data_IF_500280466652
#
_entry.id   IF_500280466652
#
_cell.length_a   1.000
_cell.length_b   1.000
_cell.length_c   1.000
_cell.angle_alpha   90.00
_cell.angle_beta   90.00
_cell.angle_gamma   90.00
#
_symmetry.space_group_name_H-M   'P 1'
#
loop_
_entity.id
_entity.type
_entity.pdbx_description
1 polymer ?
#
# COMPACT_ATOMS: atom_id res chain seq x y z
N UNK A 1 6.81 33.46 17.29
CA UNK A 1 6.40 33.18 16.14
C UNK A 1 6.14 34.36 15.37
N UNK A 2 5.64 35.55 15.58
CA UNK A 2 5.17 36.42 14.59
C UNK A 2 6.26 36.69 13.88
N UNK A 3 7.42 36.57 14.72
CA UNK A 3 9.02 36.83 13.78
C UNK A 3 9.27 36.05 12.92
N UNK A 4 9.06 34.40 12.85
CA UNK A 4 9.05 33.58 12.37
C UNK A 4 8.01 33.43 11.13
N UNK A 5 7.55 34.15 10.94
CA UNK A 5 5.87 34.01 9.80
C UNK A 5 6.27 35.35 9.19
N UNK A 6 6.73 36.65 9.43
CA UNK A 6 7.33 37.84 8.90
C UNK A 6 8.89 37.08 7.72
N UNK A 7 9.69 36.30 8.52
CA UNK A 7 10.43 35.72 7.54
C UNK A 7 10.29 34.57 6.81
N UNK A 8 8.68 34.10 6.92
CA UNK A 8 8.45 32.72 5.98
C UNK A 8 7.78 33.45 4.69
N UNK A 9 7.18 34.65 5.03
CA UNK A 9 6.68 35.20 3.67
C UNK A 9 7.57 36.45 2.58
N UNK A 10 8.91 36.51 3.57
CA UNK A 10 9.67 37.12 2.35
C UNK A 10 10.48 35.51 1.84
N UNK A 11 10.49 34.81 2.01
CA UNK A 11 10.78 33.36 1.86
C UNK A 11 10.33 32.81 0.96
N UNK A 12 8.88 32.88 1.21
CA UNK A 12 8.07 32.47 -0.25
C UNK A 12 7.71 33.47 -1.18
N UNK A 13 7.95 34.43 -1.08
CA UNK A 13 7.97 35.47 -2.78
C UNK A 13 9.77 35.43 -3.32
N UNK A 14 10.80 34.83 -2.38
CA UNK A 14 11.97 35.12 -3.00
C UNK A 14 11.59 33.47 -3.55
N UNK A 15 11.21 32.50 -2.99
CA UNK A 15 11.38 30.87 -3.67
C UNK A 15 10.16 31.44 -5.26
N UNK A 16 9.11 31.34 -4.91
CA UNK A 16 8.27 32.03 -6.51
C UNK A 16 8.96 32.59 -7.45
N UNK A 17 9.82 33.85 -6.86
CA UNK A 17 10.67 34.39 -8.14
C UNK A 17 11.54 33.79 -8.32
N UNK A 18 12.43 32.61 -7.95
CA UNK A 18 13.46 32.04 -8.06
C UNK A 18 12.87 30.59 -9.09
N UNK A 19 12.05 30.49 -8.48
CA UNK A 19 11.41 29.01 -9.49
C UNK A 19 10.46 28.95 -10.82
N UNK A 20 10.64 30.50 -10.85
CA UNK A 20 10.02 31.08 -12.13
C UNK A 20 11.60 31.56 -13.13
N UNK A 21 12.22 31.30 -12.62
CA UNK A 21 13.78 32.30 -13.18
C UNK A 21 14.49 30.65 -13.50
N UNK A 22 14.39 29.93 -12.37
CA UNK A 22 15.02 27.84 -12.81
C UNK A 22 14.23 27.80 -13.95
N UNK A 23 12.63 27.85 -13.89
CA UNK A 23 11.86 27.13 -15.28
C UNK A 23 11.97 27.99 -16.28
N UNK A 24 12.42 28.88 -16.37
CA UNK A 24 12.73 29.82 -17.81
C UNK A 24 14.44 29.21 -18.07
N UNK A 25 15.03 28.81 -17.64
CA UNK A 25 16.32 28.49 -17.55
C UNK A 25 16.42 26.65 -17.79
N UNK A 26 15.75 26.13 -17.58
CA UNK A 26 15.55 24.66 -17.69
C UNK A 26 14.60 24.44 -19.48
N UNK A 27 13.95 25.54 -19.40
CA UNK A 27 13.21 25.18 -20.76
C UNK A 27 14.17 26.09 -21.97
N UNK A 28 14.96 26.97 -21.79
CA UNK A 28 16.48 26.99 -22.13
C UNK A 28 17.96 26.43 -22.64
N UNK A 29 17.80 25.72 -21.72
CA UNK A 29 18.97 23.91 -21.57
C UNK A 29 17.94 23.47 -22.92
N UNK A 30 16.79 22.81 -22.50
CA UNK A 30 16.17 21.98 -23.40
C UNK A 30 16.56 22.36 -24.28
N UNK A 31 16.00 23.21 -25.25
CA UNK A 31 16.36 24.07 -26.55
C UNK A 31 17.66 24.03 -27.04
N UNK A 32 18.41 24.28 -26.26
CA UNK A 32 20.02 24.50 -26.58
C UNK A 32 20.24 22.99 -27.02
N UNK A 33 19.89 21.96 -26.20
CA UNK A 33 20.00 21.00 -26.24
C UNK A 33 19.43 19.92 -27.55
N UNK A 34 18.12 20.29 -27.72
CA UNK A 34 17.58 19.95 -29.11
C UNK A 34 18.16 20.67 -30.37
N UNK A 35 18.79 21.74 -30.44
CA UNK A 35 19.61 22.19 -31.14
C UNK A 35 20.96 21.85 -31.48
N UNK A 36 21.74 21.34 -30.59
CA UNK A 36 22.73 20.89 -30.81
C UNK A 36 22.39 19.04 -31.49
N UNK A 37 21.64 18.72 -30.77
CA UNK A 37 21.06 17.49 -31.51
C UNK A 37 20.45 17.42 -32.93
N UNK A 38 20.52 18.55 -33.47
CA UNK A 38 19.93 18.36 -34.47
C UNK A 38 20.75 18.83 -35.40
N UNK A 39 21.96 19.71 -34.94
CA UNK A 39 22.92 20.17 -35.51
C UNK A 39 24.27 18.94 -36.06
N UNK A 40 24.01 18.02 -34.54
CA UNK A 40 24.82 17.01 -34.93
C UNK A 40 24.20 15.68 -35.78
N UNK A 41 23.02 15.88 -36.00
CA UNK A 41 22.44 15.39 -36.76
C UNK A 41 22.12 15.26 -38.53
N UNK A 42 22.50 16.64 -39.10
CA UNK A 42 23.27 17.65 -39.89
C UNK A 42 24.24 17.26 -40.26
N UNK A 43 25.25 17.26 -39.60
CA UNK A 43 26.72 16.97 -39.53
C UNK A 43 27.11 15.27 -39.82
N UNK A 44 26.06 14.61 -39.55
CA UNK A 44 26.19 13.26 -39.63
C UNK A 44 25.54 12.88 -40.88
N UNK A 45 24.81 13.66 -41.44
CA UNK A 45 23.63 13.63 -42.70
C UNK A 45 24.91 13.85 -44.06
N UNK A 46 25.48 15.69 -43.42
CA UNK A 46 26.96 15.47 -44.73
C UNK A 46 27.75 14.72 -44.75
N UNK A 47 28.24 14.14 -43.55
CA UNK A 47 29.21 13.08 -43.74
C UNK A 47 28.88 12.00 -44.63
N UNK A 48 27.69 11.30 -44.02
CA UNK A 48 26.95 10.04 -45.22
C UNK A 48 27.05 10.45 -46.48
N UNK A 49 26.67 11.70 -47.22
CA UNK A 49 26.72 12.26 -48.56
C UNK A 49 27.30 12.09 -49.17
N UNK A 50 28.81 13.07 -48.51
CA UNK A 50 29.92 12.86 -48.13
C UNK A 50 30.46 11.31 -49.16
N UNK A 51 29.96 10.60 -48.21
CA UNK A 51 30.67 9.31 -48.24
C UNK A 51 30.44 8.45 -49.52
N UNK A 52 29.03 8.89 -49.80
CA UNK A 52 28.43 8.39 -50.68
C UNK A 52 28.94 8.72 -52.25
N UNK A 53 29.24 9.99 -52.35
CA UNK A 53 29.86 10.81 -53.16
C UNK A 53 31.33 9.90 -53.54
N UNK A 54 31.86 9.99 -52.71
CA UNK A 54 33.74 9.12 -53.12
C UNK A 54 33.16 8.37 -53.29
N UNK A 55 32.23 7.29 -52.63
CA UNK A 55 31.79 5.22 -53.32
C UNK A 55 30.76 5.70 -54.81
N UNK A 56 30.57 6.81 -55.53
CA UNK A 56 29.78 7.51 -56.83
C UNK A 56 31.63 7.55 -57.59
N UNK A 57 32.37 8.17 -57.05
CA UNK A 57 33.55 9.14 -57.97
C UNK A 57 34.45 7.80 -57.88
N UNK A 58 34.58 6.79 -57.09
CA UNK A 58 34.99 5.48 -57.41
C UNK A 58 34.43 4.48 -58.20
N UNK A 59 33.56 4.51 -58.15
CA UNK A 59 32.33 3.44 -59.28
C UNK A 59 32.25 3.79 -60.49
N UNK A 60 32.62 4.99 -60.52
CA UNK A 60 32.56 5.56 -62.06
C UNK A 60 33.82 5.62 -63.17
N UNK A 61 34.95 5.77 -61.78
CA UNK A 61 36.38 5.18 -62.48
C UNK A 61 36.74 3.49 -62.52
N UNK A 62 36.23 2.69 -62.13
CA UNK A 62 36.34 1.41 -62.75
C UNK A 62 35.49 0.85 -63.60
N UNK A 63 34.49 1.98 -63.96
CA UNK A 63 33.67 1.05 -65.23
C UNK A 63 34.68 1.97 -66.71
N UNK A 64 35.46 2.94 -66.79
CA UNK A 64 36.05 2.84 -67.58
C UNK A 64 37.46 1.81 -68.78
N UNK A 65 37.28 0.54 -67.12
CA UNK A 65 37.99 -0.95 -67.50
C UNK A 65 37.37 -1.91 -67.33
N UNK A 66 36.55 -2.51 -68.56
CA UNK A 66 36.41 -3.92 -69.56
C UNK A 66 35.37 -4.14 -69.68
N UNK A 67 34.77 -3.60 -71.72
CA UNK A 67 34.46 -3.82 -72.04
C UNK A 67 35.23 -5.33 -73.04
N UNK A 68 34.15 -6.47 -72.36
CA UNK A 68 33.89 -7.88 -73.45
C UNK A 68 33.51 -9.45 -73.13
N UNK A 69 31.85 -9.39 -73.04
CA UNK A 69 31.34 -10.19 -72.95
C UNK A 69 31.89 -11.76 -73.50
N UNK A 70 31.09 -12.73 -73.39
CA UNK A 70 30.28 -13.30 -72.20
C UNK A 70 29.83 -14.82 -72.47
N UNK A 71 29.48 -15.41 -71.03
CA UNK A 71 28.46 -16.78 -71.30
C UNK A 71 27.68 -16.75 -70.62
N UNK A 72 26.03 -17.36 -70.36
CA UNK A 72 25.15 -18.71 -70.23
C UNK A 72 25.46 -19.49 -69.39
N UNK A 73 24.21 -19.13 -68.68
CA UNK A 73 23.34 -20.67 -68.03
C UNK A 73 23.42 -21.21 -66.85
N UNK A 74 22.34 -21.23 -66.52
CA UNK A 74 21.48 -22.53 -65.21
C UNK A 74 21.44 -22.62 -63.65
N UNK A 75 20.60 -22.23 -63.18
CA UNK A 75 19.99 -22.53 -61.79
C UNK A 75 19.19 -23.74 -61.81
N UNK A 76 18.94 -24.88 -60.91
CA UNK A 76 18.97 -24.59 -59.59
C UNK A 76 19.61 -25.95 -58.77
N UNK A 77 19.52 -25.83 -57.32
CA UNK A 77 19.59 -26.36 -56.34
C UNK A 77 20.32 -27.73 -55.11
N UNK A 78 20.66 -27.31 -54.10
CA UNK A 78 20.52 -28.16 -53.27
C UNK A 78 21.67 -28.91 -52.55
N UNK A 79 22.34 -28.07 -51.34
CA UNK A 79 23.17 -29.73 -50.35
C UNK A 79 23.63 -29.04 -49.45
N UNK A 80 23.27 -28.62 -48.39
CA UNK A 80 24.14 -27.59 -47.64
C UNK A 80 25.51 -28.82 -46.68
N UNK A 81 26.64 -28.28 -46.06
CA UNK A 81 27.07 -28.55 -45.29
C UNK A 81 28.11 -27.19 -44.98
N UNK A 82 28.41 -26.49 -43.61
CA UNK A 82 29.31 -26.60 -42.76
C UNK A 82 30.35 -25.61 -43.22
N UNK A 83 31.17 -23.92 -42.68
CA UNK A 83 30.66 -23.85 -41.33
C UNK A 83 31.10 -22.15 -40.90
N UNK A 84 30.44 -21.59 -40.16
CA UNK A 84 31.36 -20.06 -39.39
C UNK A 84 31.64 -19.46 -39.96
N UNK A 85 31.97 -18.46 -39.66
CA UNK A 85 31.15 -17.41 -38.46
C UNK A 85 31.18 -15.85 -38.74
N UNK A 86 29.96 -15.29 -38.46
CA UNK A 86 29.69 -13.63 -37.64
C UNK A 86 28.23 -13.04 -38.02
N UNK A 87 27.89 -12.39 -37.15
CA UNK A 87 27.12 -11.38 -37.28
C UNK A 87 25.55 -11.13 -37.79
N UNK A 88 24.64 -11.07 -37.05
CA UNK A 88 23.25 -10.62 -36.77
C UNK A 88 22.44 -11.07 -35.91
N UNK A 89 21.44 -10.10 -34.92
CA UNK A 89 20.47 -10.44 -34.38
C UNK A 89 20.18 -11.34 -32.65
N UNK A 90 20.61 -10.44 -31.99
CA UNK A 90 20.15 -10.86 -30.45
C UNK A 90 18.62 -9.56 -30.26
N UNK A 91 17.35 -9.81 -30.83
CA UNK A 91 16.20 -9.13 -30.54
C UNK A 91 14.62 -9.53 -30.29
N UNK A 92 14.98 -11.28 -31.40
CA UNK A 92 13.49 -11.42 -31.51
C UNK A 92 13.26 -12.92 -31.23
N UNK A 93 13.82 -13.53 -29.99
CA UNK A 93 13.43 -14.63 -29.30
C UNK A 93 12.75 -14.84 -27.78
N UNK A 94 12.50 -13.62 -27.33
CA UNK A 94 11.98 -13.20 -26.31
C UNK A 94 10.08 -13.08 -26.08
N UNK A 95 9.80 -12.53 -27.48
CA UNK A 95 8.46 -12.06 -27.26
C UNK A 95 7.50 -13.50 -28.15
N UNK A 96 8.67 -14.57 -28.84
CA UNK A 96 7.94 -15.64 -29.25
C UNK A 96 7.50 -16.60 -27.63
N UNK A 97 8.69 -16.65 -26.71
CA UNK A 97 8.42 -17.76 -25.57
C UNK A 97 6.90 -17.01 -24.96
N UNK A 98 7.27 -15.82 -24.63
CA UNK A 98 6.05 -14.92 -24.06
C UNK A 98 4.37 -15.49 -24.61
N UNK A 99 4.68 -14.94 -25.86
CA UNK A 99 3.07 -15.93 -26.69
C UNK A 99 2.56 -16.97 -26.63
N UNK A 100 3.36 -17.71 -26.46
CA UNK A 100 3.33 -19.39 -26.51
C UNK A 100 2.50 -19.45 -25.07
N UNK A 101 3.25 -19.20 -23.85
CA UNK A 101 2.49 -19.02 -22.27
C UNK A 101 1.00 -18.57 -22.32
N UNK A 102 0.94 -17.78 -22.73
CA UNK A 102 -0.44 -16.96 -22.93
C UNK A 102 -1.54 -17.79 -23.82
N UNK A 103 -1.08 -18.36 -24.67
CA UNK A 103 -1.78 -18.63 -25.45
C UNK A 103 -2.50 -20.60 -24.48
N UNK A 104 -1.52 -20.67 -23.89
CA UNK A 104 -2.17 -21.74 -23.12
C UNK A 104 -2.74 -21.73 -22.14
N UNK A 105 -2.44 -20.52 -20.94
CA UNK A 105 -3.31 -19.96 -19.88
C UNK A 105 -4.86 -19.93 -20.60
N UNK A 106 -4.84 -19.19 -21.70
CA UNK A 106 -6.29 -18.78 -22.08
C UNK A 106 -7.41 -19.70 -22.40
N UNK A 107 -6.29 -21.14 -23.11
CA UNK A 107 -6.84 -22.38 -23.77
C UNK A 107 -7.29 -23.02 -22.14
N UNK A 108 -6.97 -23.05 -21.50
CA UNK A 108 -7.42 -23.94 -19.87
C UNK A 108 -8.51 -22.50 -19.36
N UNK A 109 -8.69 -21.51 -19.55
CA UNK A 109 -9.36 -20.76 -18.98
C UNK A 109 -11.01 -20.95 -19.73
N UNK A 110 -10.63 -21.13 -21.33
CA UNK A 110 -11.84 -21.19 -21.79
C UNK A 110 -12.45 -22.95 -21.22
N UNK A 111 -11.59 -23.31 -21.00
CA UNK A 111 -12.02 -24.98 -20.52
C UNK A 111 -12.71 -24.76 -19.55
N UNK A 112 -12.52 -24.18 -18.37
CA UNK A 112 -12.77 -23.96 -16.78
C UNK A 112 -14.45 -23.22 -17.47
N UNK A 113 -14.51 -22.46 -18.27
CA UNK A 113 -15.63 -21.29 -18.48
C UNK A 113 -16.54 -22.32 -19.25
N UNK A 114 -16.28 -23.41 -20.01
CA UNK A 114 -17.05 -24.49 -20.84
C UNK A 114 -17.41 -25.64 -19.66
N UNK A 115 -16.58 -25.61 -18.60
CA UNK A 115 -17.49 -26.71 -17.37
C UNK A 115 -17.98 -25.96 -16.29
N UNK A 116 -18.22 -24.60 -16.43
CA UNK A 116 -19.03 -24.27 -15.55
C UNK A 116 -20.11 -23.65 -16.07
N UNK A 117 -20.55 -23.16 -17.73
CA UNK A 117 -21.34 -23.28 -18.15
C UNK A 117 -22.60 -24.42 -18.40
N UNK A 118 -21.52 -25.41 -18.18
CA UNK A 118 -21.90 -26.99 -18.34
C UNK A 118 -23.01 -27.30 -17.06
N UNK A 119 -22.19 -26.79 -16.00
CA UNK A 119 -22.68 -26.71 -14.89
C UNK A 119 -23.92 -26.00 -14.28
N UNK A 120 -23.88 -24.70 -15.03
CA UNK A 120 -25.29 -24.11 -14.70
C UNK A 120 -25.92 -24.34 -15.56
N UNK A 121 -25.98 -25.00 -16.70
CA UNK A 121 -27.39 -25.74 -17.67
C UNK A 121 -28.00 -26.97 -16.78
N UNK A 122 -27.64 -27.00 -15.93
CA UNK A 122 -28.13 -28.52 -14.79
C UNK A 122 -28.68 -28.13 -13.62
N UNK A 123 -28.83 -26.57 -13.44
CA UNK A 123 -30.07 -25.88 -12.13
C UNK A 123 -31.17 -25.38 -13.07
N UNK A 124 -31.88 -25.97 -13.13
CA UNK A 124 -33.36 -25.71 -13.27
C UNK A 124 -34.43 -25.77 -11.64
N UNK A 125 -34.29 -24.52 -11.13
CA UNK A 125 -35.37 -24.58 -10.13
C UNK A 125 -35.76 -23.20 -10.32
N UNK A 126 -37.27 -23.73 -10.72
CA UNK A 126 -37.95 -21.80 -10.69
C UNK A 126 -39.00 -21.83 -9.20
N UNK A 127 -39.36 -20.27 -9.27
CA UNK A 127 -39.26 -19.82 -8.09
C UNK A 127 -41.29 -19.25 -8.26
N UNK A 128 -42.42 -20.50 -7.74
CA UNK A 128 -43.39 -19.52 -7.45
C UNK A 128 -43.80 -19.70 -5.93
N UNK A 129 -44.23 -18.14 -5.39
CA UNK A 129 -45.05 -18.45 -4.34
C UNK A 129 -44.88 -18.69 -2.94
N UNK A 130 -44.33 -18.52 -1.58
CA UNK A 130 -45.07 -19.14 -0.62
C UNK A 130 -44.50 -20.32 -0.08
N UNK A 131 -43.41 -20.90 1.13
CA UNK A 131 -43.11 -21.53 2.24
C UNK A 131 -42.83 -23.07 1.64
N UNK A 132 -42.06 -23.64 2.56
CA UNK A 132 -41.40 -24.63 2.49
C UNK A 132 -40.19 -25.40 3.07
N UNK A 133 -39.69 -25.39 4.19
CA UNK A 133 -39.29 -26.67 5.01
C UNK A 133 -38.32 -27.36 4.42
N UNK A 134 -36.86 -27.40 5.68
CA UNK A 134 -36.11 -28.71 5.30
C UNK A 134 -37.06 -29.70 5.21
N UNK A 135 -36.21 -30.84 4.50
CA UNK A 135 -36.02 -32.17 4.70
C UNK A 135 -34.98 -32.53 3.56
N UNK A 136 -34.21 -33.30 4.24
CA UNK A 136 -33.31 -34.27 3.58
C UNK A 136 -33.78 -35.34 2.96
N UNK A 137 -32.57 -35.67 1.97
CA UNK A 137 -31.91 -37.05 1.51
C UNK A 137 -31.76 -37.03 0.13
N UNK A 138 -30.78 -37.93 -0.12
CA UNK A 138 -30.21 -38.30 -1.66
C UNK A 138 -28.42 -37.30 -1.52
N UNK A 139 -27.81 -38.16 -2.10
CA UNK A 139 -27.06 -39.47 -1.55
C UNK A 139 -25.79 -39.49 -1.54
N UNK A 140 -25.35 -40.35 -0.54
CA UNK A 140 -24.03 -40.09 0.41
C UNK A 140 -22.71 -40.93 -0.56
N UNK A 141 -22.83 -41.74 -1.90
CA UNK A 141 -22.00 -42.30 -1.77
C UNK A 141 -20.89 -41.95 -3.09
N UNK A 142 -20.50 -40.45 -3.63
CA UNK A 142 -19.90 -40.28 -4.85
C UNK A 142 -19.31 -38.93 -4.02
N UNK A 143 -18.82 -38.84 -2.84
CA UNK A 143 -18.59 -37.37 -1.97
C UNK A 143 -17.09 -37.71 -1.15
N UNK A 144 -16.68 -39.12 -1.11
CA UNK A 144 -15.58 -39.43 0.13
C UNK A 144 -14.61 -39.80 -0.92
N UNK A 145 -14.20 -39.68 -2.01
CA UNK A 145 -12.41 -39.63 -3.10
C UNK A 145 -11.95 -38.31 -2.67
N UNK A 146 -12.58 -37.26 -3.22
CA UNK A 146 -11.45 -36.08 -3.20
C UNK A 146 -11.09 -35.76 -1.69
N UNK A 147 -11.68 -35.69 -0.03
CA UNK A 147 -11.25 -35.49 0.50
C UNK A 147 -10.12 -36.47 1.14
N UNK A 148 -9.92 -37.84 0.75
CA UNK A 148 -9.31 -38.45 1.33
C UNK A 148 -7.72 -38.11 1.03
N UNK A 149 -7.62 -37.23 -0.72
CA UNK A 149 -6.51 -36.80 -0.96
C UNK A 149 -5.92 -35.32 -0.03
N UNK A 150 -6.65 -34.58 0.61
CA UNK A 150 -6.66 -33.66 0.88
C UNK A 150 -5.93 -33.65 2.67
N UNK A 151 -6.99 -34.52 3.22
CA UNK A 151 -6.70 -35.69 4.70
C UNK A 151 -4.93 -36.07 4.37
N UNK A 152 -4.52 -36.99 3.04
CA UNK A 152 -3.36 -37.65 3.40
C UNK A 152 -2.02 -36.04 3.04
N UNK A 153 -2.86 -35.53 2.72
CA UNK A 153 -1.83 -34.42 2.34
C UNK A 153 -1.45 -33.45 4.05
N UNK A 154 -2.43 -33.90 4.75
CA UNK A 154 -2.13 -32.73 6.21
C UNK A 154 -1.50 -33.78 7.17
N UNK A 155 -1.71 -35.01 7.11
CA UNK A 155 -1.50 -36.27 7.84
C UNK A 155 0.06 -36.40 7.28
N UNK A 156 0.55 -36.08 6.11
CA UNK A 156 2.25 -36.13 5.29
C UNK A 156 2.89 -35.28 6.16
N UNK A 157 2.61 -33.87 6.17
CA UNK A 157 2.61 -32.52 6.63
C UNK A 157 2.97 -32.54 7.92
N UNK A 158 2.10 -33.16 8.89
CA UNK A 158 1.97 -33.58 10.39
C UNK A 158 3.61 -34.54 11.00
N UNK A 159 3.54 -35.45 9.94
CA UNK A 159 4.47 -36.63 10.47
C UNK A 159 6.12 -35.97 10.02
N UNK A 160 5.78 -34.99 9.17
CA UNK A 160 7.16 -34.38 8.80
C UNK A 160 7.03 -33.59 10.05
N UNK A 161 6.54 -33.24 10.70
CA UNK A 161 6.41 -32.08 12.01
C UNK A 161 6.96 -33.03 13.24
N UNK A 162 6.91 -33.92 13.04
CA UNK A 162 7.15 -34.67 14.43
C UNK A 162 8.09 -36.19 14.10
N UNK A 163 8.90 -35.60 13.75
CA UNK A 163 10.05 -36.85 13.13
C UNK A 163 10.87 -36.21 13.50
N UNK A 164 11.28 -34.58 14.31
CA UNK A 164 11.80 -34.42 14.72
C UNK A 164 12.23 -34.05 16.89
N UNK A 165 11.48 -34.47 17.20
CA UNK A 165 11.12 -34.71 18.76
C UNK A 165 11.85 -35.80 19.52
N UNK A 166 12.98 -36.52 18.89
CA UNK A 166 13.49 -37.49 19.61
C UNK A 166 14.76 -37.23 20.30
N UNK A 167 15.25 -36.17 20.94
CA UNK A 167 16.27 -35.64 21.87
C UNK A 167 15.94 -36.02 23.60
N UNK A 168 15.52 -37.03 24.29
CA UNK A 168 15.30 -37.15 25.76
C UNK A 168 16.62 -36.46 26.40
N UNK A 169 16.30 -35.54 26.87
CA UNK A 169 17.45 -34.74 28.33
C UNK A 169 16.31 -34.75 29.51
N UNK A 170 17.12 -35.55 30.10
CA UNK A 170 16.66 -36.04 31.54
C UNK A 170 17.36 -34.55 32.54
N UNK A 171 16.30 -34.49 33.60
CA UNK A 171 16.49 -33.45 34.89
C UNK A 171 18.00 -32.70 34.93
N UNK A 172 17.66 -31.48 34.99
CA UNK A 172 18.57 -30.96 36.31
C UNK A 172 19.79 -30.44 36.51
N UNK A 173 19.99 -29.52 35.32
CA UNK A 173 21.54 -29.13 35.48
C UNK A 173 21.36 -28.11 34.28
N UNK A 174 20.66 -26.90 33.55
CA UNK A 174 20.81 -26.42 32.87
C UNK A 174 20.16 -24.84 33.24
N UNK A 175 19.92 -24.36 33.96
CA UNK A 175 19.65 -23.39 34.77
C UNK A 175 20.92 -21.86 34.54
N UNK A 176 22.10 -22.00 33.56
CA UNK A 176 23.44 -20.91 32.77
C UNK A 176 23.02 -20.85 31.46
N UNK A 177 22.82 -21.10 31.07
CA UNK A 177 22.87 -20.58 29.74
C UNK A 177 21.29 -19.94 28.46
N UNK A 178 20.74 -19.73 29.46
CA UNK A 178 19.36 -19.02 28.76
C UNK A 178 19.62 -17.28 28.34
N UNK A 179 20.74 -17.39 27.73
CA UNK A 179 21.69 -16.57 27.44
C UNK A 179 21.96 -16.26 26.24
N UNK A 180 21.50 -16.75 25.01
CA UNK A 180 21.76 -16.57 23.62
C UNK A 180 21.65 -15.67 23.16
N UNK A 181 22.02 -14.78 22.56
CA UNK A 181 22.11 -13.81 21.73
C UNK A 181 20.82 -14.35 20.46
N UNK A 182 19.96 -13.68 20.34
CA UNK A 182 18.76 -14.03 19.08
C UNK A 182 19.70 -13.31 18.19
N UNK A 183 20.03 -14.07 17.10
CA UNK A 183 20.87 -13.16 16.27
C UNK A 183 20.00 -12.22 15.11
N UNK A 184 19.62 -11.22 15.65
CA UNK A 184 18.78 -10.37 14.56
C UNK A 184 18.90 -9.89 12.81
N UNK A 185 20.36 -10.59 12.85
CA UNK A 185 20.43 -10.46 11.30
C UNK A 185 20.03 -11.74 10.82
N UNK A 186 19.94 -13.24 11.44
CA UNK A 186 19.04 -14.00 10.92
C UNK A 186 17.50 -13.62 10.67
N UNK A 187 16.90 -13.02 11.72
CA UNK A 187 15.29 -12.49 11.57
C UNK A 187 15.08 -11.93 10.80
N UNK A 188 16.33 -10.68 10.29
CA UNK A 188 16.08 -9.54 9.17
C UNK A 188 15.92 -10.49 8.27
N UNK A 189 17.02 -11.57 7.95
CA UNK A 189 16.88 -11.86 6.19
C UNK A 189 16.09 -12.97 6.12
N UNK A 190 15.09 -13.43 7.32
CA UNK A 190 13.88 -14.14 6.73
C UNK A 190 13.06 -13.40 6.90
N UNK A 191 12.33 -11.99 7.21
CA UNK A 191 11.80 -11.21 6.95
C UNK A 191 11.31 -10.58 5.40
N UNK A 192 13.06 -10.06 5.40
CA UNK A 192 13.52 -10.12 3.54
C UNK A 192 12.69 -11.13 3.12
N UNK A 193 13.45 -12.09 3.29
CA UNK A 193 12.70 -13.23 2.36
C UNK A 193 11.60 -13.65 1.92
N UNK A 194 10.52 -13.45 3.40
CA UNK A 194 9.42 -13.60 3.14
C UNK A 194 8.62 -12.43 2.08
N UNK A 195 9.16 -11.02 2.46
CA UNK A 195 8.78 -10.21 1.96
C UNK A 195 8.79 -10.03 0.43
N UNK A 196 10.19 -10.35 0.24
CA UNK A 196 9.96 -11.15 -1.22
C UNK A 196 9.18 -11.89 -2.29
N UNK A 197 8.69 -12.90 -1.32
CA UNK A 197 8.43 -13.91 -2.09
C UNK A 197 6.67 -13.50 -2.05
N UNK A 198 6.22 -13.27 -0.67
CA UNK A 198 4.77 -13.26 -0.41
C UNK A 198 4.08 -11.51 0.17
N UNK A 199 5.14 -10.18 -0.08
CA UNK A 199 4.91 -8.86 -0.03
C UNK A 199 3.51 -8.41 -1.01
N UNK A 200 3.83 -8.98 -2.10
CA UNK A 200 2.49 -8.19 -2.88
C UNK A 200 1.44 -9.28 -2.83
N UNK A 201 1.17 -10.40 -2.31
CA UNK A 201 0.17 -11.26 -1.79
C UNK A 201 -0.48 -10.58 -0.89
N UNK A 202 0.17 -10.03 0.26
CA UNK A 202 0.10 -9.70 1.62
C UNK A 202 -0.61 -8.50 1.13
N UNK A 203 -0.01 -7.58 0.43
CA UNK A 203 -0.79 -5.87 0.15
C UNK A 203 -1.95 -6.38 -0.76
N UNK A 204 -2.30 -7.38 -1.73
CA UNK A 204 -3.45 -7.30 -2.40
C UNK A 204 -4.24 -7.84 -1.52
N UNK A 205 -4.02 -8.69 -0.25
CA UNK A 205 -4.91 -8.98 0.53
C UNK A 205 -5.43 -8.06 1.73
N UNK A 206 -4.52 -6.74 1.84
CA UNK A 206 -4.83 -5.52 3.04
C UNK A 206 -6.11 -5.01 1.70
N UNK A 207 -5.69 -4.52 0.55
CA UNK A 207 -6.58 -4.40 -0.15
C UNK A 207 -7.95 -4.85 -0.44
N UNK A 208 -7.67 -5.98 -0.23
CA UNK A 208 -9.18 -7.09 -0.66
C UNK A 208 -9.97 -7.05 0.85
N UNK A 209 -9.06 -6.69 2.15
CA UNK A 209 -9.90 -6.71 3.26
C UNK A 209 -10.38 -5.13 4.06
N UNK A 210 -10.12 -4.24 2.87
CA UNK A 210 -10.22 -2.99 2.72
C UNK A 210 -12.02 -2.75 3.04
N UNK A 211 -12.71 -1.54 4.08
CA UNK A 211 -13.73 -1.30 4.53
C UNK A 211 -13.78 -0.22 4.07
N UNK A 212 -15.26 0.23 3.69
CA UNK A 212 -15.88 1.73 3.46
C UNK A 212 -15.99 2.21 4.94
N UNK A 213 -15.25 3.38 5.23
CA UNK A 213 -15.69 4.24 6.11
C UNK A 213 -16.27 5.24 6.24
N UNK A 214 -16.76 5.82 4.74
CA UNK A 214 -16.94 6.85 4.34
C UNK A 214 -18.49 7.27 4.60
N UNK A 215 -18.70 8.68 4.98
CA UNK A 215 -19.72 9.11 4.98
C UNK A 215 -20.41 8.51 6.64
N UNK A 216 -19.80 7.84 7.40
CA UNK A 216 -20.63 7.23 9.02
C UNK A 216 -21.11 7.49 9.26
N UNK A 217 -21.47 9.10 9.40
CA UNK A 217 -22.54 9.76 10.08
C UNK A 217 -23.99 9.74 9.34
N UNK A 218 -23.83 9.41 8.15
CA UNK A 218 -24.81 9.76 7.17
C UNK A 218 -26.27 9.68 7.92
N UNK A 219 -26.44 8.70 8.04
CA UNK A 219 -27.49 7.96 8.54
C UNK A 219 -28.07 8.18 10.09
N UNK A 220 -27.69 8.90 11.17
CA UNK A 220 -27.50 8.91 12.19
C UNK A 220 -27.90 10.42 12.68
N UNK A 221 -28.40 11.10 13.80
CA UNK A 221 -28.28 12.43 14.41
C UNK A 221 -27.35 12.58 15.64
N UNK A 222 -25.67 12.40 14.82
CA UNK A 222 -24.74 12.53 15.34
C UNK A 222 -24.15 13.78 15.11
N UNK A 223 -23.85 14.82 15.18
CA UNK A 223 -22.82 16.29 14.77
C UNK A 223 -21.52 15.65 14.89
N UNK A 224 -20.91 16.11 13.67
CA UNK A 224 -19.57 15.94 13.14
C UNK A 224 -18.32 15.91 14.34
N UNK A 225 -18.70 16.88 14.87
CA UNK A 225 -17.97 17.93 15.97
C UNK A 225 -18.27 16.46 17.15
N UNK A 226 -18.78 15.75 17.92
CA UNK A 226 -19.46 15.29 18.59
C UNK A 226 -18.80 14.11 18.42
N UNK A 227 -18.41 13.48 17.28
CA UNK A 227 -17.73 12.34 16.78
C UNK A 227 -16.27 12.78 17.06
N UNK A 228 -15.75 13.60 16.67
CA UNK A 228 -13.90 14.76 16.61
C UNK A 228 -13.60 14.67 18.16
N UNK A 229 -14.88 15.24 19.14
CA UNK A 229 -14.45 14.72 19.97
C UNK A 229 -14.56 13.56 20.80
N UNK A 230 -14.94 12.37 20.20
CA UNK A 230 -15.34 11.15 20.94
C UNK A 230 -13.51 10.83 20.65
N UNK A 231 -12.81 11.14 19.36
CA UNK A 231 -11.84 10.44 18.81
C UNK A 231 -10.65 11.05 19.69
N UNK A 232 -10.79 12.71 19.77
CA UNK A 232 -9.58 13.55 20.49
C UNK A 232 -9.79 12.41 21.63
N UNK A 233 -10.71 12.04 22.48
CA UNK A 233 -11.10 11.50 24.30
C UNK A 233 -9.91 10.51 24.09
N UNK A 234 -10.21 9.68 23.03
CA UNK A 234 -10.52 8.38 22.89
C UNK A 234 -7.93 8.41 23.01
N UNK A 235 -7.33 9.85 22.45
CA UNK A 235 -6.18 9.67 22.33
C UNK A 235 -5.71 10.19 23.77
N UNK A 236 -6.33 10.39 24.96
CA UNK A 236 -6.28 10.91 25.90
C UNK A 236 -6.26 9.32 26.70
N UNK A 237 -7.31 8.97 26.49
CA UNK A 237 -7.49 7.51 27.25
C UNK A 237 -6.43 6.14 27.03
N UNK A 238 -6.16 6.05 25.76
CA UNK A 238 -4.75 5.21 25.40
C UNK A 238 -3.51 6.19 25.74
N UNK A 239 -3.55 7.21 25.75
CA UNK A 239 -2.38 7.51 26.41
C UNK A 239 -1.60 7.24 27.79
N UNK A 240 -3.13 7.12 28.19
CA UNK A 240 -3.45 6.31 30.27
C UNK A 240 -2.50 5.29 29.83
N UNK A 241 -2.97 4.80 28.88
CA UNK A 241 -3.01 2.92 28.98
C UNK A 241 -1.79 2.73 28.11
N UNK A 242 -0.83 3.97 27.56
CA UNK A 242 0.31 3.36 26.60
C UNK A 242 1.45 2.02 27.35
N UNK A 243 1.70 1.59 28.53
CA UNK A 243 1.45 0.36 28.68
C UNK A 243 1.44 -1.03 28.47
N UNK A 244 -0.34 -0.78 28.49
CA UNK A 244 -0.67 -2.19 27.71
C UNK A 244 -0.90 -2.05 25.97
N UNK A 245 -1.46 -0.48 25.59
CA UNK A 245 -2.33 0.06 24.09
C UNK A 245 -1.32 0.58 23.22
N UNK A 246 -1.64 0.10 21.73
CA UNK A 246 -1.09 0.58 20.96
C UNK A 246 -1.59 1.77 20.22
N UNK A 247 -0.88 2.62 19.06
CA UNK A 247 -1.37 3.16 18.04
C UNK A 247 -2.22 1.78 17.39
N UNK A 248 -2.07 1.14 16.97
CA UNK A 248 -2.53 -0.39 16.76
C UNK A 248 -4.17 -0.35 17.25
N UNK A 249 -4.34 -0.16 18.17
CA UNK A 249 -5.23 -0.07 19.25
C UNK A 249 -6.36 1.24 19.05
N UNK A 250 -5.36 2.04 19.12
CA UNK A 250 -6.29 3.16 18.58
C UNK A 250 -6.95 3.49 17.18
N UNK A 251 -6.19 3.39 15.90
CA UNK A 251 -6.87 3.46 15.18
C UNK A 251 -7.59 2.09 14.70
N UNK A 252 -7.64 1.04 15.74
CA UNK A 252 -8.52 -0.04 15.52
C UNK A 252 -10.04 0.50 16.12
N UNK A 253 -9.82 1.33 17.18
CA UNK A 253 -10.89 1.46 18.52
C UNK A 253 -11.72 2.55 17.48
N UNK A 254 -11.16 3.47 16.34
CA UNK A 254 -11.53 4.35 15.85
C UNK A 254 -12.50 3.58 14.74
N UNK A 255 -11.99 2.66 13.94
CA UNK A 255 -12.08 2.16 12.53
C UNK A 255 -13.50 1.49 12.90
N UNK A 256 -13.44 0.64 14.53
CA UNK A 256 -14.68 -0.40 14.78
C UNK A 256 -16.11 0.70 15.20
N UNK A 257 -15.78 1.89 15.54
CA UNK A 257 -16.48 2.98 15.47
C UNK A 257 -17.52 3.58 14.28
N UNK A 258 -16.35 4.46 13.76
CA UNK A 258 -16.85 4.43 12.49
C UNK A 258 -17.84 3.37 11.39
N UNK A 259 -17.25 2.38 11.61
CA UNK A 259 -17.41 0.94 10.85
C UNK A 259 -19.04 0.63 11.21
N UNK A 260 -19.10 0.16 12.78
CA UNK A 260 -20.33 0.47 13.78
C UNK A 260 -21.36 1.50 12.68
N UNK A 261 -21.27 2.77 13.17
CA UNK A 261 -22.23 4.08 12.69
C UNK A 261 -22.38 3.65 11.21
N UNK A 262 -21.55 3.05 10.11
CA UNK A 262 -21.68 3.16 8.81
C UNK A 262 -22.50 1.95 8.13
N UNK A 263 -22.30 0.89 9.21
CA UNK A 263 -23.63 -0.17 8.85
C UNK A 263 -24.75 -0.15 9.89
N UNK A 264 -24.84 0.53 10.90
CA UNK A 264 -26.24 0.77 11.91
C UNK A 264 -27.19 1.07 10.95
N UNK A 265 -28.37 0.45 10.72
CA UNK A 265 -29.55 1.00 10.70
C UNK A 265 -30.72 1.48 11.74
N UNK A 266 -30.04 1.16 13.05
CA UNK A 266 -31.04 2.12 13.88
C UNK A 266 -30.40 3.44 13.85
N UNK A 267 -31.47 4.39 13.51
CA UNK A 267 -30.55 6.31 13.66
C UNK A 267 -29.99 6.25 15.52
N UNK A 268 -28.75 6.33 15.50
CA UNK A 268 -28.53 6.39 16.74
C UNK A 268 -28.47 8.46 16.69
N UNK A 269 -28.12 8.66 18.24
CA UNK A 269 -28.16 10.37 18.71
C UNK A 269 -27.24 10.43 19.65
N UNK A 270 -26.61 11.73 19.86
CA UNK A 270 -26.08 12.04 20.23
C UNK A 270 -25.69 11.08 21.97
N UNK A 271 -26.53 10.77 22.57
CA UNK A 271 -26.45 10.00 24.01
C UNK A 271 -25.40 9.11 23.91
N UNK A 272 -25.25 8.21 22.31
CA UNK A 272 -24.76 7.07 22.00
C UNK A 272 -23.27 7.07 21.81
N UNK A 273 -22.87 7.96 21.59
CA UNK A 273 -21.23 7.94 21.06
C UNK A 273 -20.64 7.63 21.65
N UNK A 274 -20.26 8.12 23.35
CA UNK A 274 -19.55 8.17 24.13
C UNK A 274 -19.97 6.40 24.45
N UNK A 275 -20.92 5.68 24.76
CA UNK A 275 -21.43 4.33 24.81
C UNK A 275 -20.60 3.77 24.06
N UNK A 276 -20.91 3.48 22.63
CA UNK A 276 -20.39 2.62 22.00
C UNK A 276 -18.89 3.35 21.24
N UNK A 277 -17.84 4.24 21.60
CA UNK A 277 -17.27 4.42 22.03
C UNK A 277 -16.12 3.94 22.82
N UNK A 278 -16.50 3.72 23.81
CA UNK A 278 -16.19 3.03 25.00
C UNK A 278 -16.49 1.69 24.89
N UNK A 279 -16.94 0.88 24.16
CA UNK A 279 -17.12 -0.36 23.66
C UNK A 279 -16.65 -0.62 22.33
N UNK A 280 -16.33 0.70 21.49
CA UNK A 280 -15.08 0.06 20.32
C UNK A 280 -14.00 0.05 21.40
N UNK A 281 -13.69 0.81 22.28
CA UNK A 281 -11.96 0.84 22.71
C UNK A 281 -11.69 -0.59 23.69
N UNK A 282 -12.74 -1.34 24.68
CA UNK A 282 -12.88 -2.51 24.90
C UNK A 282 -12.72 -3.04 24.08
N UNK A 283 -13.63 -3.65 22.61
CA UNK A 283 -13.50 -4.14 21.57
C UNK A 283 -12.15 -4.28 20.82
N UNK A 284 -11.36 -3.30 20.73
CA UNK A 284 -10.01 -3.09 20.47
C UNK A 284 -8.94 -3.50 21.27
N UNK A 285 -8.93 -3.42 22.42
CA UNK A 285 -7.70 -3.68 23.73
C UNK A 285 -7.89 -5.06 23.76
N UNK A 286 -9.35 -5.73 23.22
CA UNK A 286 -9.03 -7.22 23.12
C UNK A 286 -8.63 -7.75 21.83
N UNK A 287 -8.99 -7.10 20.73
CA UNK A 287 -8.11 -7.38 19.52
C UNK A 287 -6.16 -7.07 18.99
N UNK A 288 -6.03 -6.08 19.62
CA UNK A 288 -5.05 -5.52 19.57
C UNK A 288 -3.87 -5.65 20.17
N UNK A 289 -4.32 -5.63 21.84
CA UNK A 289 -3.19 -6.02 22.94
C UNK A 289 -2.79 -7.16 23.27
N UNK A 290 -1.82 -7.27 23.76
CA UNK A 290 -1.21 -8.49 24.73
C UNK A 290 -1.95 -8.70 25.93
N UNK A 291 -1.96 -7.37 26.72
CA UNK A 291 -3.23 -7.39 27.67
C UNK A 291 -4.16 -6.52 27.42
N UNK A 292 -5.77 -6.80 27.52
CA UNK A 292 -6.60 -5.71 27.18
C UNK A 292 -7.06 -4.92 28.89
N UNK A 293 -7.58 -3.95 28.01
CA UNK A 293 -8.05 -2.95 29.41
C UNK A 293 -9.32 -3.63 30.34
N UNK A 294 -9.05 -3.89 31.83
CA UNK A 294 -9.98 -4.99 32.41
C UNK A 294 -11.67 -4.15 32.48
N UNK A 295 -12.63 -4.72 32.18
CA UNK A 295 -13.77 -4.45 31.69
C UNK A 295 -14.35 -3.49 33.31
N UNK A 296 -13.72 -3.56 34.69
CA UNK A 296 -13.67 -2.56 35.63
C UNK A 296 -13.22 -2.11 35.44
N UNK A 297 -11.92 -1.31 34.63
CA UNK A 297 -10.87 -0.55 34.65
C UNK A 297 -12.18 0.52 33.46
N UNK A 298 -12.64 -0.72 32.38
CA UNK A 298 -13.15 0.54 31.34
C UNK A 298 -14.71 0.91 31.89
N UNK A 299 -15.38 0.50 32.93
CA UNK A 299 -16.59 0.98 34.16
C UNK A 299 -15.45 2.25 34.73
N UNK A 300 -14.87 1.45 35.80
CA UNK A 300 -14.62 2.36 36.55
C UNK A 300 -13.59 3.76 36.50
N UNK A 301 -12.60 3.57 35.81
CA UNK A 301 -11.26 4.57 35.12
C UNK A 301 -11.91 5.48 33.68
N UNK A 302 -12.28 4.82 32.94
CA UNK A 302 -12.52 5.02 31.11
C UNK A 302 -14.06 5.77 31.40
N UNK A 303 -15.39 4.67 31.71
CA UNK A 303 -16.18 5.21 31.99
C UNK A 303 -16.72 6.14 33.13
N UNK A 304 -16.03 6.17 33.67
CA UNK A 304 -16.04 7.10 35.23
C UNK A 304 -17.40 6.80 35.41
N UNK A 305 -18.12 5.13 35.52
CA UNK A 305 -19.05 4.85 36.39
C UNK A 305 -20.30 4.99 35.54
N UNK A 306 -20.44 5.91 34.75
CA UNK A 306 -21.33 6.54 33.27
C UNK A 306 -22.42 5.51 32.88
N UNK A 307 -21.70 4.25 32.90
CA UNK A 307 -22.13 2.90 32.17
C UNK A 307 -22.42 1.71 33.24
N UNK A 308 -23.32 0.99 33.25
CA UNK A 308 -23.52 -0.28 33.82
C UNK A 308 -22.02 -1.21 33.21
N UNK A 309 -21.73 -2.09 33.81
CA UNK A 309 -20.94 -3.37 32.81
C UNK A 309 -21.73 -3.94 32.12
N UNK A 310 -23.35 -4.36 32.32
CA UNK A 310 -24.18 -4.90 31.39
C UNK A 310 -24.45 -3.84 29.99
N UNK A 311 -24.74 -2.95 30.71
CA UNK A 311 -24.84 -2.09 29.96
C UNK A 311 -23.14 -1.78 28.55
N UNK A 312 -22.61 -1.91 28.73
CA UNK A 312 -20.88 -1.92 28.06
C UNK A 312 -21.10 -3.07 27.30
N UNK A 313 -21.19 -4.44 27.76
CA UNK A 313 -21.34 -5.80 27.20
C UNK A 313 -22.51 -5.25 26.07
N UNK A 314 -23.32 -5.13 26.52
CA UNK A 314 -24.85 -5.19 25.58
C UNK A 314 -24.28 -4.33 24.05
N UNK A 315 -23.54 -3.16 24.51
CA UNK A 315 -23.03 -2.19 23.47
C UNK A 315 -21.83 -2.85 22.57
N UNK A 316 -21.31 -4.02 23.42
CA UNK A 316 -19.64 -4.62 22.72
C UNK A 316 -20.47 -5.42 21.46
N UNK A 317 -21.20 -6.10 22.35
CA UNK A 317 -22.19 -6.95 21.30
C UNK A 317 -22.99 -6.59 20.29
N UNK A 318 -24.00 -5.78 20.60
CA UNK A 318 -23.91 -4.73 19.33
C UNK A 318 -23.30 -4.27 18.30
N UNK A 319 -22.28 -4.19 18.53
CA UNK A 319 -20.95 -3.66 17.55
C UNK A 319 -20.19 -4.59 16.84
N UNK A 320 -20.47 -5.90 17.35
CA UNK A 320 -20.01 -7.14 17.13
C UNK A 320 -20.50 -7.72 16.05
N UNK A 321 -21.98 -8.01 16.33
CA UNK A 321 -23.43 -8.29 15.75
C UNK A 321 -23.50 -7.58 14.02
N UNK A 322 -23.53 -6.24 14.14
CA UNK A 322 -23.19 -5.03 13.17
C UNK A 322 -22.38 -5.06 12.56
N UNK A 323 -21.02 -5.54 13.02
CA UNK A 323 -19.62 -5.67 11.78
C UNK A 323 -19.74 -7.09 11.13
N UNK A 324 -20.79 -7.80 11.60
CA UNK A 324 -20.65 -9.51 11.17
C UNK A 324 -19.78 -10.18 11.74
N UNK A 325 -19.07 -9.89 12.97
CA UNK A 325 -18.13 -10.08 13.76
C UNK A 325 -16.03 -9.95 12.96
N UNK A 326 -16.33 -9.22 11.81
CA UNK A 326 -15.19 -8.83 10.96
C UNK A 326 -14.84 -7.12 11.70
N UNK A 327 -14.37 -7.60 12.36
CA UNK A 327 -13.74 -6.76 13.31
C UNK A 327 -11.81 -6.51 13.00
N UNK A 328 -11.30 -7.71 12.53
CA UNK A 328 -9.89 -7.44 11.78
C UNK A 328 -9.76 -7.25 10.47
N UNK A 329 -9.91 -5.90 10.09
CA UNK A 329 -9.59 -4.82 9.30
C UNK A 329 -8.14 -4.29 9.48
N UNK A 330 -7.61 -4.09 7.89
CA UNK A 330 -6.28 -3.05 7.93
C UNK A 330 -7.24 -1.72 8.08
N UNK A 331 -6.21 -1.00 9.14
CA UNK A 331 -6.51 0.28 9.70
C UNK A 331 -5.79 1.09 8.68
N UNK A 332 -6.12 2.68 8.80
CA UNK A 332 -4.97 3.24 8.05
C UNK A 332 -3.65 3.14 8.70
N UNK A 333 -3.64 3.39 10.05
CA UNK A 333 -2.01 2.61 10.39
C UNK A 333 -1.27 1.59 9.79
N UNK A 334 -2.24 0.01 9.86
CA UNK A 334 -1.62 -0.72 9.14
C UNK A 334 -0.87 -0.27 7.50
N UNK A 335 -1.66 0.61 7.00
CA UNK A 335 -1.28 1.26 5.54
C UNK A 335 0.06 2.19 5.52
N UNK A 336 0.02 2.81 7.25
CA UNK A 336 1.19 3.65 6.74
C UNK A 336 2.59 2.48 7.38
N UNK A 337 2.59 1.85 8.45
CA UNK A 337 3.66 1.56 8.45
C UNK A 337 3.83 0.14 7.20
N UNK A 338 3.01 -0.30 6.09
CA UNK A 338 3.19 -0.51 5.52
C UNK A 338 4.18 -0.27 4.28
N UNK A 339 3.67 0.97 4.20
CA UNK A 339 4.41 1.92 2.91
C UNK A 339 6.01 2.15 3.37
N UNK A 340 5.76 3.27 5.04
CA UNK A 340 7.04 3.25 5.18
C UNK A 340 7.82 1.92 4.97
N UNK A 341 7.92 0.91 5.47
CA UNK A 341 8.79 -0.52 5.27
C UNK A 341 8.72 -1.00 4.03
N UNK A 342 8.01 -0.51 3.17
CA UNK A 342 8.03 -0.39 1.60
C UNK A 342 9.45 0.64 1.02
N UNK A 343 8.35 1.91 1.67
CA UNK A 343 9.99 2.60 0.93
C UNK A 343 11.69 2.68 2.04
N UNK A 344 11.59 2.39 3.12
CA UNK A 344 12.83 2.56 3.89
C UNK A 344 13.33 1.26 4.36
N UNK A 345 12.39 0.09 3.45
CA UNK A 345 12.82 -1.02 4.44
C UNK A 345 12.55 -1.20 5.61
N UNK A 346 13.62 -2.20 6.48
CA UNK A 346 13.81 -2.22 8.05
C UNK A 346 15.11 -0.81 8.72
N UNK A 347 15.12 -0.04 7.72
CA UNK A 347 15.82 0.35 8.36
C UNK A 347 15.38 1.69 9.19
N UNK A 348 16.13 1.91 10.49
CA UNK A 348 15.85 2.65 11.57
C UNK A 348 17.18 4.08 12.13
N UNK A 349 16.68 4.66 11.20
CA UNK A 349 17.65 5.96 11.45
C UNK A 349 16.87 6.93 12.05
N UNK A 350 17.46 8.27 12.94
CA UNK A 350 16.69 8.73 13.44
C UNK A 350 15.65 9.65 12.37
N UNK A 351 15.74 10.31 11.65
CA UNK A 351 15.29 10.25 10.53
C UNK A 351 14.23 10.25 10.08
N UNK A 352 14.41 8.41 9.83
CA UNK A 352 13.38 7.39 9.49
C UNK A 352 12.07 7.31 10.61
N UNK A 353 12.72 7.83 11.80
CA UNK A 353 11.44 7.45 12.96
C UNK A 353 11.21 8.55 13.22
N UNK A 354 11.48 10.41 12.95
CA UNK A 354 11.17 11.10 12.98
C UNK A 354 9.94 11.42 11.87
N UNK A 355 10.46 10.91 10.95
CA UNK A 355 9.73 10.29 9.46
C UNK A 355 8.10 9.92 9.74
N UNK A 356 8.28 9.01 10.50
CA UNK A 356 7.59 7.93 10.71
C UNK A 356 6.17 8.85 12.03
N UNK A 357 6.98 9.20 13.10
CA UNK A 357 5.91 9.84 14.26
C UNK A 357 5.10 11.21 13.49
N UNK A 358 6.11 11.86 12.55
CA UNK A 358 5.25 13.60 12.35
C UNK A 358 4.17 12.40 11.15
N UNK A 359 4.44 11.11 10.61
CA UNK A 359 3.26 11.03 9.57
C UNK A 359 2.12 10.42 10.00
N UNK A 360 2.65 9.46 11.34
CA UNK A 360 1.65 9.00 12.25
C UNK A 360 0.59 10.92 13.29
N UNK A 361 1.02 11.45 13.52
CA UNK A 361 0.85 12.65 13.93
C UNK A 361 -0.32 13.34 12.74
N UNK A 362 0.27 13.59 11.43
CA UNK A 362 -0.66 13.58 10.90
C UNK A 362 -1.91 12.80 10.19
N UNK A 363 -1.43 11.44 10.71
CA UNK A 363 -2.61 10.96 10.07
C UNK A 363 -3.14 10.36 11.03
N UNK A 364 -3.02 10.85 12.77
CA UNK A 364 -4.29 10.78 14.04
C UNK A 364 -4.92 12.35 13.72
N UNK A 365 -4.07 13.39 13.15
CA UNK A 365 -5.22 14.83 12.74
C UNK A 365 -6.39 14.22 12.05
N UNK A 366 -5.92 13.60 10.81
CA UNK A 366 -6.77 13.17 9.35
C UNK A 366 -8.17 12.51 9.67
N UNK A 367 -7.81 10.97 11.29
CA UNK A 367 -8.90 10.84 11.74
C UNK A 367 -9.99 11.42 12.51
N UNK A 368 -9.92 12.81 12.93
CA UNK A 368 -10.40 13.32 13.76
C UNK A 368 -11.62 14.23 12.98
N UNK A 369 -11.77 13.74 11.39
CA UNK A 369 -12.71 14.89 10.69
C UNK A 369 -13.33 13.47 9.64
N UNK A 370 -14.23 13.08 9.89
CA UNK A 370 -15.35 12.52 9.31
C UNK A 370 -15.32 12.31 7.61
N UNK A 371 -14.83 13.70 7.06
CA UNK A 371 -15.06 14.05 5.70
C UNK A 371 -13.71 13.54 5.19
N UNK A 372 -12.78 13.40 5.73
CA UNK A 372 -11.15 12.94 5.24
C UNK A 372 -11.52 11.17 4.92
N UNK A 373 -12.18 10.80 6.30
CA UNK A 373 -12.44 8.93 5.72
C UNK A 373 -13.42 9.00 4.65
N UNK A 374 -13.71 9.49 3.85
CA UNK A 374 -14.29 9.76 2.11
C UNK A 374 -13.19 9.18 1.49
N UNK A 375 -12.04 9.04 1.67
CA UNK A 375 -10.79 8.46 0.95
C UNK A 375 -10.83 7.16 1.58
N UNK A 376 -10.55 6.62 0.23
CA UNK A 376 -9.69 4.83 1.48
C UNK A 376 -8.77 5.19 2.19
N UNK A 377 -8.82 4.23 3.43
CA UNK A 377 -7.96 4.00 4.40
C UNK A 377 -6.21 4.36 3.92
N UNK A 378 -5.97 2.93 2.91
CA UNK A 378 -4.82 3.70 1.85
C UNK A 378 -4.23 4.75 1.29
N UNK A 379 -5.41 4.94 1.10
CA UNK A 379 -4.89 6.53 0.21
C UNK A 379 -4.73 7.46 1.14
N UNK A 380 -5.57 7.58 2.50
CA UNK A 380 -5.31 8.63 3.59
C UNK A 380 -3.64 8.45 3.89
N UNK A 381 -3.54 7.07 4.45
CA UNK A 381 -2.02 6.70 5.29
C UNK A 381 -1.13 7.43 4.17
N UNK A 382 -1.02 6.94 2.66
CA UNK A 382 -0.15 7.75 1.34
C UNK A 382 -0.14 8.70 1.20
N UNK A 383 -1.79 9.93 1.77
CA UNK A 383 -1.03 11.53 1.73
C UNK A 383 -0.77 11.51 3.27
N UNK A 384 -0.69 11.10 4.40
CA UNK A 384 -0.14 11.45 4.97
C UNK A 384 1.17 11.27 5.60
N UNK A 385 2.01 9.87 4.65
CA UNK A 385 3.18 10.58 4.27
C UNK A 385 4.05 11.39 3.85
N UNK A 386 3.25 11.42 2.07
CA UNK A 386 3.65 12.74 1.11
C UNK A 386 3.16 13.55 1.98
N UNK A 387 2.63 14.41 2.46
CA UNK A 387 2.62 15.88 3.11
C UNK A 387 3.88 15.51 4.41
N UNK A 388 4.13 14.73 4.86
CA UNK A 388 5.46 14.63 6.12
C UNK A 388 6.53 15.03 5.14
N UNK A 389 6.87 13.88 4.09
CA UNK A 389 8.39 14.16 3.36
C UNK A 389 8.13 15.50 2.82
N UNK A 390 6.96 16.29 2.15
CA UNK A 390 6.87 17.68 1.31
C UNK A 390 7.24 18.69 2.47
N UNK A 391 6.88 18.38 4.31
CA UNK A 391 7.31 19.53 5.27
C UNK A 391 9.05 19.19 5.63
N UNK A 392 9.05 17.70 5.51
CA UNK A 392 10.39 17.80 6.09
C UNK A 392 11.61 17.93 4.95
N UNK A 393 11.29 17.60 3.84
CA UNK A 393 12.25 18.31 2.64
C UNK A 393 12.13 20.22 2.52
N UNK A 394 10.91 20.82 2.70
CA UNK A 394 10.61 22.14 2.71
C UNK A 394 11.75 22.66 4.11
N UNK A 395 11.82 22.14 5.31
CA UNK A 395 12.71 22.62 6.40
C UNK A 395 14.01 22.07 5.90
N UNK A 396 14.49 21.38 5.63
CA UNK A 396 15.88 21.10 4.76
C UNK A 396 16.28 21.90 3.87
N UNK A 397 15.25 22.64 2.75
CA UNK A 397 15.88 23.73 1.84
C UNK A 397 16.17 24.91 2.86
N UNK A 398 15.58 25.29 3.93
CA UNK A 398 15.69 26.63 4.61
C UNK A 398 16.63 26.37 5.28
N UNK A 399 17.51 25.05 5.45
CA UNK A 399 18.45 24.84 6.27
C UNK A 399 19.74 25.09 4.97
N UNK A 400 20.33 26.49 4.78
CA UNK A 400 21.86 26.45 3.90
C UNK A 400 22.88 25.73 3.80
N UNK A 401 22.52 24.72 4.50
CA UNK A 401 23.36 23.84 4.72
C UNK A 401 23.83 22.74 3.84
N UNK A 402 22.71 22.40 3.08
CA UNK A 402 22.94 20.95 2.24
C UNK A 402 23.28 21.42 0.53
N UNK A 403 24.02 20.60 -0.77
CA UNK A 403 23.72 21.58 -1.73
C UNK A 403 21.77 20.97 -2.21
N UNK A 404 21.61 22.36 -2.61
CA UNK A 404 19.97 22.19 -2.82
C UNK A 404 19.52 21.29 -3.59
N UNK A 405 20.31 21.14 -5.22
CA UNK A 405 19.83 19.71 -5.79
C UNK A 405 20.04 18.96 -5.68
N UNK A 406 20.80 18.04 -4.39
CA UNK A 406 20.94 17.12 -3.73
C UNK A 406 19.53 16.59 -3.52
N UNK A 407 19.18 17.66 -2.28
CA UNK A 407 17.83 17.17 -1.48
C UNK A 407 16.87 17.59 -2.85
N UNK A 408 16.80 18.13 -3.67
CA UNK A 408 15.76 17.97 -4.72
C UNK A 408 15.61 16.69 -5.64
N UNK A 409 16.85 15.90 -5.70
CA UNK A 409 16.78 14.65 -6.08
C UNK A 409 16.46 13.30 -5.47
N UNK A 410 16.69 13.76 -3.90
CA UNK A 410 16.38 12.49 -2.98
C UNK A 410 14.41 12.64 -2.90
N UNK A 411 14.20 13.77 -2.72
CA UNK A 411 12.74 14.44 -2.96
C UNK A 411 11.91 13.55 -3.99
N UNK A 412 12.47 14.07 -5.06
CA UNK A 412 11.70 13.46 -6.45
C UNK A 412 12.16 12.07 -6.08
N UNK A 413 12.65 10.94 -6.33
CA UNK A 413 13.09 9.87 -6.34
C UNK A 413 11.59 9.00 -4.86
N UNK A 414 11.58 9.84 -3.89
CA UNK A 414 11.46 9.13 -2.79
C UNK A 414 9.72 8.97 -2.96
N UNK A 415 9.23 10.13 -3.64
CA UNK A 415 8.10 10.67 -4.04
C UNK A 415 8.03 9.51 -5.85
N UNK A 416 8.68 9.59 -6.08
CA UNK A 416 8.46 8.51 -7.32
C UNK A 416 8.07 7.28 -6.91
N UNK A 417 8.67 6.71 -5.53
CA UNK A 417 8.74 5.09 -5.48
C UNK A 417 7.26 5.31 -4.32
N UNK A 418 7.18 6.45 -4.14
CA UNK A 418 5.50 6.46 -3.54
C UNK A 418 4.65 6.05 -3.95
N UNK A 419 4.56 6.68 -5.39
CA UNK A 419 3.89 6.76 -6.18
C UNK A 419 3.42 5.57 -7.06
N UNK A 420 4.53 4.61 -7.22
CA UNK A 420 4.52 3.74 -7.34
C UNK A 420 3.57 2.10 -6.65
N UNK A 421 3.66 2.93 -5.18
CA UNK A 421 3.22 1.82 -4.50
C UNK A 421 1.28 1.59 -4.23
N UNK A 422 0.84 2.68 -5.39
CA UNK A 422 -0.72 2.65 -5.55
C UNK A 422 -0.88 2.72 -7.05
N UNK A 423 -2.30 2.09 -7.79
CA UNK A 423 -2.87 1.73 -8.46
C UNK A 423 -2.78 2.98 -9.50
N UNK A 424 -1.98 3.42 -10.64
CA UNK A 424 -2.12 4.05 -11.48
C UNK A 424 -3.52 5.08 -11.68
N UNK A 425 -4.60 4.20 -11.90
CA UNK A 425 -6.11 4.63 -11.43
C UNK A 425 -6.13 5.83 -10.05
N UNK A 426 -5.79 5.73 -9.54
CA UNK A 426 -5.72 6.01 -7.99
C UNK A 426 -5.10 7.56 -7.82
N UNK A 427 -3.75 7.30 -8.80
CA UNK A 427 -3.22 8.72 -8.66
C UNK A 427 -4.22 9.82 -8.30
N UNK A 428 -5.06 10.20 -9.21
CA UNK A 428 -6.04 11.35 -9.14
C UNK A 428 -6.42 11.63 -7.45
N UNK A 429 -7.24 10.35 -7.38
CA UNK A 429 -7.38 10.48 -6.04
C UNK A 429 -6.81 10.58 -4.73
N UNK A 430 -5.34 10.57 -5.10
CA UNK A 430 -4.44 10.56 -4.32
C UNK A 430 -4.21 11.96 -3.98
N UNK A 431 -3.57 12.56 -5.36
CA UNK A 431 -3.34 13.57 -4.97
C UNK A 431 -4.05 14.94 -4.94
N UNK A 432 -6.08 15.05 -4.88
CA UNK A 432 -6.73 15.13 -4.24
C UNK A 432 -6.59 15.35 -3.00
N UNK A 433 -6.22 14.38 -2.13
CA UNK A 433 -6.35 13.91 -0.74
C UNK A 433 -4.97 14.49 -0.06
N UNK A 434 -3.85 14.36 -0.95
CA UNK A 434 -2.50 15.27 -0.57
C UNK A 434 -3.34 16.88 0.18
N UNK A 435 -3.88 17.28 -1.23
CA UNK A 435 -3.97 18.35 -1.23
C UNK A 435 -4.73 19.05 -0.31
N UNK A 436 -5.94 18.11 0.08
CA UNK A 436 -7.04 18.45 1.45
C UNK A 436 -5.96 18.01 2.48
N UNK A 437 -5.50 17.02 2.68
CA UNK A 437 -4.71 16.54 4.13
C UNK A 437 -3.85 17.98 4.60
N UNK A 438 -3.03 18.43 3.55
CA UNK A 438 -1.91 19.46 3.79
C UNK A 438 -2.86 20.56 4.24
N UNK A 439 -4.05 21.29 3.77
CA UNK A 439 -4.68 22.09 4.41
C UNK A 439 -5.32 21.69 5.46
N UNK A 440 -5.74 20.55 5.82
CA UNK A 440 -6.30 20.17 6.95
C UNK A 440 -5.48 20.63 8.52
N UNK A 441 -3.92 19.76 8.24
CA UNK A 441 -2.96 19.88 9.04
C UNK A 441 -3.09 21.28 9.57
N UNK A 442 -2.71 22.22 8.21
CA UNK A 442 -2.54 23.48 8.48
C UNK A 442 -3.39 24.29 9.50
N UNK A 443 -5.01 24.13 9.66
CA UNK A 443 -5.96 24.20 9.91
C UNK A 443 -6.39 23.82 11.04
N UNK A 444 -6.10 22.39 11.43
CA UNK A 444 -6.50 21.65 12.10
C UNK A 444 -7.02 22.28 14.00
N UNK A 445 -6.06 23.49 14.14
CA UNK A 445 -6.16 23.80 15.17
C UNK A 445 -7.26 25.23 15.50
N UNK A 446 -7.69 25.64 14.37
CA UNK A 446 -8.41 26.85 13.89
C UNK A 446 -10.07 25.75 13.66
N UNK A 447 -9.96 25.15 13.17
CA UNK A 447 -10.85 24.06 12.96
C UNK A 447 -11.58 23.26 13.99
N UNK A 448 -10.57 22.74 14.93
CA UNK A 448 -11.24 21.91 16.51
C UNK A 448 -10.08 22.63 17.70
N UNK A 449 -10.52 24.22 18.03
CA UNK A 449 -9.65 25.04 19.10
C UNK A 449 -9.75 24.07 20.29
N UNK A 450 -10.70 23.39 20.70
CA UNK A 450 -10.73 22.79 21.83
C UNK A 450 -10.30 21.44 21.83
N UNK A 451 -9.78 20.36 20.89
CA UNK A 451 -9.52 19.13 20.76
C UNK A 451 -7.68 19.41 21.10
N UNK A 452 -7.31 19.30 22.17
CA UNK A 452 -5.59 19.50 22.71
C UNK A 452 -5.22 18.23 23.12
N UNK A 453 -5.79 16.80 22.93
CA UNK A 453 -5.38 15.34 23.37
C UNK A 453 -4.22 15.12 22.75
N UNK A 454 -4.61 15.34 21.33
CA UNK A 454 -3.52 15.24 20.40
C UNK A 454 -2.04 15.85 20.32
N UNK A 455 -1.83 17.38 21.01
CA UNK A 455 -0.99 18.00 21.25
C UNK A 455 0.00 17.20 22.87
N UNK A 456 -0.87 17.00 23.81
CA UNK A 456 -0.81 16.52 25.23
C UNK A 456 -0.17 15.12 24.86
N UNK A 457 -0.37 14.42 24.15
CA UNK A 457 -0.39 13.12 24.26
C UNK A 457 0.68 12.45 23.43
N UNK A 458 0.72 13.12 22.16
CA UNK A 458 1.41 12.73 21.76
C UNK A 458 3.62 13.39 21.83
N UNK A 459 3.90 12.25 22.31
CA UNK A 459 4.94 11.50 22.88
C UNK A 459 5.78 10.34 22.29
#
# INVERSE_FOLDING_TARGET
>A
MLHYIFNYFITIQIITTNQYLFNNQLQNQKKQQIIQKNLLLANNLNTIDFVIKQMEDQNNNNNNNNNKNPNKKDIPKIGPKLQNNKQCNKKSQNSALMFLSTSKMEQEEILKEKKLEKAKKNLKIGFTSGQIICESQIDKENFMEDDKQEIAFYEEQQNIMEEDEDDSFDSEEGNQQIGQHFNSDKLRDRQWRYNQLYGDYEDLNLLNQEVDLSNCLKNHKIPSILRSKMVDWMIEVFGNYKQTSSDKTYFRAVGLLDLFFKKQTKKLVESDVHLFGIAAMFLATKQEDISHISLDDIVEKVGHNKFTEKKIREAEYEILRIVDMKIDFPTTHTYLNRYLYKIFSSETNQTILQLTHFSLYILKQCVHDDKLLDYKSHILAFSAIVVSLKVYFSNLKGDSISPYNDLIQQEVQIMEKMFELISQSEHQNAKECIQRVNNFVFSFNQRYPELRNLEKFHY
#
